data_IF_414754938116
#
_entry.id   IF_414754938116
#
_cell.length_a   1.000
_cell.length_b   1.000
_cell.length_c   1.000
_cell.angle_alpha   90.00
_cell.angle_beta   90.00
_cell.angle_gamma   90.00
#
_symmetry.space_group_name_H-M   'P 1'
#
loop_
_entity.id
_entity.type
_entity.pdbx_description
1 polymer ?
#
# COMPACT_ATOMS: atom_id res chain seq x y z
N UNK A 1 -14.75 13.52 6.48
CA UNK A 1 -13.63 13.98 5.85
C UNK A 1 -12.53 14.31 5.80
N UNK A 2 -11.48 13.23 6.12
CA UNK A 2 -10.23 13.92 6.92
C UNK A 2 -9.31 14.77 5.53
N UNK A 3 -9.12 15.79 5.53
CA UNK A 3 -8.56 16.65 4.76
C UNK A 3 -7.32 16.39 5.42
N UNK A 4 -6.86 16.03 3.83
CA UNK A 4 -5.63 15.98 4.18
C UNK A 4 -4.73 17.08 3.99
N UNK A 5 -4.28 17.71 4.53
CA UNK A 5 -3.31 19.27 4.77
C UNK A 5 -2.32 19.32 3.37
N UNK A 6 -3.11 19.98 2.40
CA UNK A 6 -1.96 20.38 1.73
C UNK A 6 -1.36 21.22 1.16
N UNK A 7 0.06 20.28 2.32
CA UNK A 7 1.66 20.77 2.08
C UNK A 7 2.03 20.69 0.83
N UNK A 8 2.46 21.10 -0.26
CA UNK A 8 3.30 21.05 -1.33
C UNK A 8 4.56 20.14 -0.76
N UNK A 9 4.87 18.88 -0.81
CA UNK A 9 5.94 17.94 -0.64
C UNK A 9 6.42 18.24 -2.06
N UNK A 10 7.32 18.91 -2.25
CA UNK A 10 8.09 18.84 -3.01
C UNK A 10 9.24 17.91 -2.93
N UNK A 11 8.38 16.64 -4.07
CA UNK A 11 9.42 15.57 -4.53
C UNK A 11 10.35 16.00 -5.46
N UNK A 12 11.63 15.27 -5.08
CA UNK A 12 12.85 15.21 -5.79
C UNK A 12 12.00 14.83 -7.61
N UNK A 13 12.59 15.23 -8.51
CA UNK A 13 12.09 14.93 -10.04
C UNK A 13 11.70 13.70 -10.32
N UNK A 14 12.61 12.80 -9.49
CA UNK A 14 13.02 11.23 -9.79
C UNK A 14 11.79 10.15 -8.77
N UNK A 15 10.57 11.23 -7.96
CA UNK A 15 9.90 10.24 -7.73
C UNK A 15 8.56 10.78 -8.48
N UNK A 16 7.57 9.70 -8.11
CA UNK A 16 6.39 10.37 -8.56
C UNK A 16 5.62 9.60 -7.64
N UNK A 17 4.35 10.73 -7.15
CA UNK A 17 3.14 9.81 -6.19
C UNK A 17 2.24 10.15 -7.52
N UNK A 18 1.35 8.52 -7.24
CA UNK A 18 0.11 8.09 -8.30
C UNK A 18 -0.75 7.60 -7.43
N UNK A 19 -2.04 7.53 -8.16
CA UNK A 19 -3.15 6.66 -7.82
C UNK A 19 -2.79 5.52 -8.20
N UNK A 20 -3.06 4.41 -7.61
CA UNK A 20 -3.61 2.97 -8.59
C UNK A 20 -3.75 2.77 -10.00
N UNK A 21 -4.81 3.52 -9.91
CA UNK A 21 -5.62 4.00 -11.39
C UNK A 21 -4.83 4.72 -12.51
N UNK A 22 -3.99 6.00 -11.76
CA UNK A 22 -3.03 6.66 -12.29
C UNK A 22 -2.05 6.07 -12.90
N UNK A 23 -1.26 4.68 -11.88
CA UNK A 23 -0.10 3.91 -12.47
C UNK A 23 -0.26 2.44 -13.17
N UNK A 24 -1.58 2.17 -13.54
CA UNK A 24 -1.88 1.70 -14.55
C UNK A 24 -1.21 1.26 -16.03
N UNK A 25 -0.31 0.79 -16.67
CA UNK A 25 0.51 0.87 -17.55
C UNK A 25 2.01 1.32 -17.43
N UNK A 26 2.43 1.64 -16.30
CA UNK A 26 3.40 2.33 -15.89
C UNK A 26 3.88 1.37 -15.04
N UNK A 27 5.20 1.25 -15.01
CA UNK A 27 6.15 0.30 -14.31
C UNK A 27 7.71 1.19 -13.50
N UNK A 28 8.14 1.29 -12.48
CA UNK A 28 9.05 1.71 -11.79
C UNK A 28 10.07 0.31 -11.21
N UNK A 29 11.30 1.04 -10.87
CA UNK A 29 12.17 0.62 -10.40
C UNK A 29 11.77 -0.27 -9.19
N UNK A 30 11.69 0.72 -8.34
CA UNK A 30 11.02 0.37 -6.92
C UNK A 30 9.85 1.27 -6.60
N UNK A 31 8.59 0.39 -6.05
CA UNK A 31 7.00 1.16 -5.76
C UNK A 31 6.90 0.91 -4.16
N UNK A 32 6.85 2.03 -4.27
CA UNK A 32 6.32 2.14 -2.65
C UNK A 32 4.91 2.41 -2.70
N UNK A 33 3.72 1.53 -1.75
CA UNK A 33 2.28 1.47 -1.65
C UNK A 33 1.97 2.07 -0.30
N UNK A 34 0.84 3.18 0.08
CA UNK A 34 0.71 3.10 0.61
C UNK A 34 -0.65 2.93 1.03
N UNK A 35 -1.54 1.71 1.79
CA UNK A 35 -2.99 1.47 1.47
C UNK A 35 -3.75 2.17 2.18
N UNK A 36 -3.39 3.07 3.28
CA UNK A 36 -4.00 4.42 3.77
C UNK A 36 -5.08 3.64 5.03
N UNK A 37 -5.63 2.92 4.94
CA UNK A 37 -6.67 2.27 5.68
C UNK A 37 -6.66 1.31 6.44
N UNK A 38 -7.03 1.85 8.15
CA UNK A 38 -6.62 0.67 9.13
C UNK A 38 -8.06 1.05 10.23
N UNK A 39 -9.16 0.68 9.21
CA UNK A 39 -10.37 0.41 9.89
C UNK A 39 -11.91 1.18 8.96
N UNK A 40 -13.06 0.90 9.63
CA UNK A 40 -14.12 0.82 8.73
C UNK A 40 -14.08 -0.03 7.51
N UNK A 41 -14.74 0.31 6.36
CA UNK A 41 -14.92 -0.41 4.95
C UNK A 41 -14.04 -0.70 4.12
N UNK A 42 -13.54 -1.63 3.57
CA UNK A 42 -12.04 -2.11 2.81
C UNK A 42 -12.29 -1.08 1.45
N UNK A 43 -13.31 -0.55 1.24
CA UNK A 43 -13.50 0.08 -0.01
C UNK A 43 -12.58 -0.08 -1.52
N UNK A 44 -11.79 0.64 -1.59
CA UNK A 44 -10.84 1.29 -2.84
C UNK A 44 -10.18 -0.12 -2.60
N UNK A 45 -9.84 -0.60 -1.80
CA UNK A 45 -8.60 -2.18 -1.26
C UNK A 45 -9.36 -3.05 -1.89
N UNK A 46 -10.82 -3.29 -1.75
CA UNK A 46 -11.35 -4.70 -2.01
C UNK A 46 -11.43 -4.92 -3.83
N UNK A 47 -11.02 -3.91 -4.55
CA UNK A 47 -10.77 -4.41 -6.11
C UNK A 47 -9.52 -5.23 -6.40
N UNK A 48 -10.27 -6.35 -6.80
CA UNK A 48 -8.74 -7.30 -7.39
C UNK A 48 -8.17 -6.42 -8.64
N UNK A 49 -8.71 -6.19 -9.22
CA UNK A 49 -7.59 -5.74 -10.77
C UNK A 49 -7.08 -4.43 -9.99
N UNK A 50 -7.51 -3.41 -9.32
CA UNK A 50 -6.43 -2.69 -8.90
C UNK A 50 -5.33 -2.93 -7.70
N UNK A 51 -6.19 -4.00 -6.94
CA UNK A 51 -4.91 -5.01 -6.27
C UNK A 51 -3.55 -5.67 -7.32
N UNK A 52 -4.16 -6.10 -8.54
CA UNK A 52 -2.77 -6.55 -9.49
C UNK A 52 -2.54 -5.11 -9.75
N UNK A 53 -2.93 -4.43 -10.43
CA UNK A 53 -2.09 -3.31 -10.83
C UNK A 53 -0.90 -2.85 -9.88
N UNK A 54 -1.47 -2.33 -8.59
CA UNK A 54 -0.49 -2.39 -7.79
C UNK A 54 0.29 -2.74 -7.30
N UNK A 55 0.25 -4.68 -7.31
CA UNK A 55 1.35 -5.80 -6.68
C UNK A 55 2.28 -5.16 -8.17
N UNK A 56 2.15 -5.24 -9.42
CA UNK A 56 2.99 -5.59 -10.72
C UNK A 56 3.36 -4.46 -11.20
N UNK A 57 3.36 -3.25 -10.37
CA UNK A 57 3.91 -2.21 -10.96
C UNK A 57 6.16 -1.91 -10.99
N UNK A 58 6.24 -2.73 -9.58
CA UNK A 58 7.29 -2.98 -9.27
C UNK A 58 8.40 -3.89 -10.30
N UNK A 59 9.50 -3.41 -10.68
CA UNK A 59 9.85 -4.59 -11.60
C UNK A 59 11.50 -5.26 -10.17
N UNK A 60 11.97 -3.88 -9.74
CA UNK A 60 12.79 -4.60 -8.83
C UNK A 60 12.40 -5.08 -6.91
N UNK A 61 11.61 -4.05 -6.91
CA UNK A 61 11.25 -4.15 -5.34
C UNK A 61 10.15 -3.46 -5.30
N UNK A 62 9.24 -3.92 -3.97
CA UNK A 62 7.88 -3.51 -3.88
C UNK A 62 7.66 -3.42 -2.39
N UNK A 63 7.42 -2.33 -1.76
CA UNK A 63 7.28 -2.31 -0.42
C UNK A 63 5.58 -1.54 0.16
N UNK A 64 5.38 -2.21 1.05
CA UNK A 64 3.55 -1.67 1.37
C UNK A 64 3.62 -1.62 2.36
N UNK A 65 2.92 -0.40 3.18
CA UNK A 65 2.53 -0.04 4.52
C UNK A 65 1.01 0.19 4.18
N UNK A 66 0.75 -0.53 5.63
CA UNK A 66 -0.85 -0.29 5.94
C UNK A 66 -0.74 -1.10 7.19
N UNK A 67 -2.41 -1.56 8.16
CA UNK A 67 -2.15 -2.28 9.08
C UNK A 67 -2.62 -3.17 8.35
N UNK A 68 -1.92 -4.46 8.72
CA UNK A 68 -1.51 -5.87 7.60
C UNK A 68 -2.46 -6.46 8.54
N UNK A 69 -3.13 -6.37 9.81
CA UNK A 69 -3.73 -7.47 10.47
C UNK A 69 -5.24 -7.04 9.81
N UNK A 70 -5.53 -5.71 9.62
CA UNK A 70 -7.07 -5.35 9.17
C UNK A 70 -7.28 -6.05 8.18
N UNK A 71 -6.34 -5.47 7.29
CA UNK A 71 -6.74 -6.22 5.74
C UNK A 71 -7.12 -7.34 5.45
N UNK A 72 -6.17 -8.37 6.43
CA UNK A 72 -5.73 -9.49 6.03
C UNK A 72 -7.53 -10.03 7.06
N UNK A 73 -8.30 -9.15 7.86
CA UNK A 73 -9.43 -9.74 8.10
C UNK A 73 -10.40 -8.90 7.18
N UNK A 74 -10.12 -8.48 6.33
CA UNK A 74 -11.42 -7.71 5.41
C UNK A 74 -11.72 -8.60 4.27
N UNK A 75 -10.60 -8.99 3.51
CA UNK A 75 -10.98 -10.06 2.51
C UNK A 75 -9.66 -11.37 2.10
N UNK A 76 -10.30 -12.13 1.46
CA UNK A 76 -9.78 -13.84 1.54
C UNK A 76 -8.09 -13.60 0.91
N UNK A 77 -8.00 -12.74 -0.15
CA UNK A 77 -7.31 -12.63 -0.98
C UNK A 77 -6.13 -11.48 -0.56
N UNK A 78 -6.36 -10.86 0.07
CA UNK A 78 -5.69 -9.72 1.41
C UNK A 78 -4.85 -10.56 2.30
N UNK A 79 -5.94 -11.28 2.89
CA UNK A 79 -5.68 -12.83 3.64
C UNK A 79 -4.46 -13.50 3.11
N UNK A 80 -4.64 -14.02 1.86
CA UNK A 80 -3.06 -14.53 1.04
C UNK A 80 -2.22 -13.82 1.28
N UNK A 81 -1.97 -12.70 0.81
CA UNK A 81 -0.78 -11.68 0.44
C UNK A 81 -0.32 -11.84 1.61
N UNK A 82 -0.91 -11.46 2.97
CA UNK A 82 -0.27 -11.01 4.27
C UNK A 82 0.22 -12.58 4.51
N UNK A 83 -0.30 -14.05 4.61
CA UNK A 83 0.29 -15.17 4.72
C UNK A 83 1.43 -15.74 3.72
N UNK A 84 1.82 -15.14 2.52
CA UNK A 84 2.42 -15.09 1.84
C UNK A 84 4.14 -14.28 2.34
N UNK A 85 3.81 -13.00 2.54
CA UNK A 85 4.41 -12.28 3.27
C UNK A 85 5.39 -12.71 4.81
N UNK A 86 4.08 -13.21 5.47
CA UNK A 86 5.12 -13.86 6.90
C UNK A 86 5.51 -15.14 6.47
N UNK A 87 4.92 -15.84 5.61
CA UNK A 87 6.25 -17.00 5.11
C UNK A 87 7.27 -16.89 4.52
N UNK A 88 7.62 -15.74 3.71
CA UNK A 88 8.59 -15.24 3.39
C UNK A 88 9.38 -14.41 3.94
N UNK A 89 8.73 -14.14 5.60
CA UNK A 89 9.62 -13.55 6.78
C UNK A 89 10.12 -12.02 6.36
N UNK A 90 9.29 -11.22 5.34
CA UNK A 90 9.49 -10.25 4.98
C UNK A 90 8.31 -9.13 5.89
N UNK A 91 7.66 -9.24 6.53
CA UNK A 91 6.80 -8.56 7.32
C UNK A 91 7.44 -7.57 9.09
N UNK A 92 7.83 -6.02 8.66
CA UNK A 92 8.32 -5.59 9.55
C UNK A 92 7.26 -4.98 10.15
N UNK A 93 7.27 -5.25 12.10
CA UNK A 93 6.10 -4.16 12.27
C UNK A 93 6.88 -3.02 12.71
N UNK A 94 6.07 -1.49 12.74
CA UNK A 94 6.29 -0.36 12.84
C UNK A 94 5.50 -0.31 14.48
N UNK A 95 6.46 -0.34 15.52
CA UNK A 95 5.72 0.32 16.90
C UNK A 95 5.56 1.56 16.63
N UNK A 96 3.92 1.69 16.81
CA UNK A 96 3.58 3.46 17.31
C UNK A 96 3.88 4.06 18.04
N UNK A 97 5.03 5.03 17.59
CA UNK A 97 5.56 5.93 18.86
C UNK A 97 4.85 6.12 19.86
N UNK A 98 5.61 5.56 20.99
CA UNK A 98 5.10 5.90 22.72
C UNK A 98 4.48 7.45 22.20
N UNK A 99 2.93 7.48 22.87
CA UNK A 99 2.36 8.74 22.76
C UNK A 99 2.82 9.81 22.68
N UNK A 100 2.86 10.98 21.68
CA UNK A 100 2.28 12.56 21.85
C UNK A 100 1.34 12.73 21.11
#
# INVERSE_FOLDING_TARGET
>A
MTKFRERSLEFPRHIEVLTVDSAQGKEQDIVLISCVRSGGTIGFLDDQHRRNVMLTRARRALYMFGNLSWLAEQDPDWNKLVDDAGTRKVIDTVDSADGE
#
